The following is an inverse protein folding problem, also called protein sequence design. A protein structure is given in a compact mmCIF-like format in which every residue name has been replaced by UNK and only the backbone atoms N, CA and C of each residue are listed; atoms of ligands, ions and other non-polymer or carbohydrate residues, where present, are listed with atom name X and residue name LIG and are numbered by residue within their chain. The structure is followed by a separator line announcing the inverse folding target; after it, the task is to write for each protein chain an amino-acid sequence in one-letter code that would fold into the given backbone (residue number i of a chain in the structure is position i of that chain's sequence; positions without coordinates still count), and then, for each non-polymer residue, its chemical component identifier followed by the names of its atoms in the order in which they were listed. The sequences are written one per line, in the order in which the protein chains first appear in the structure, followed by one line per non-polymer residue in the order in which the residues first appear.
data_IF_406680235453
#
_entry.id   IF_406680235453
#
_cell.length_a   1.000
_cell.length_b   1.000
_cell.length_c   1.000
_cell.angle_alpha   90.00
_cell.angle_beta   90.00
_cell.angle_gamma   90.00
#
_symmetry.space_group_name_H-M   'P 1'
#
loop_
_entity.id
_entity.type
_entity.pdbx_description
1 polymer ?
#
# COMPACT_ATOMS: atom_id res chain seq x y z
N UNK A 1 -16.28 28.38 -4.71
CA UNK A 1 -15.20 27.88 -3.02
C UNK A 1 -15.24 26.54 -3.48
N UNK A 2 -15.83 25.52 -3.37
CA UNK A 2 -16.11 24.77 -3.11
C UNK A 2 -15.00 23.54 -4.03
N UNK A 3 -15.28 24.18 -4.96
CA UNK A 3 -13.83 22.82 -6.22
C UNK A 3 -13.14 22.79 -5.49
N UNK A 4 -12.83 24.05 -5.73
CA UNK A 4 -10.99 24.02 -5.47
C UNK A 4 -10.37 23.57 -4.08
N UNK A 5 -11.50 23.44 -3.16
CA UNK A 5 -10.92 22.94 -2.01
C UNK A 5 -11.29 21.09 -2.18
N UNK A 6 -12.02 20.75 -2.92
CA UNK A 6 -12.49 19.45 -3.00
C UNK A 6 -11.33 18.79 -3.88
N UNK A 7 -10.51 19.35 -4.88
CA UNK A 7 -9.52 18.76 -5.80
C UNK A 7 -8.30 18.92 -5.12
N UNK A 8 -8.04 20.08 -4.20
CA UNK A 8 -6.67 20.14 -2.70
C UNK A 8 -6.44 18.67 -2.11
N UNK A 9 -7.74 18.21 -1.93
CA UNK A 9 -7.98 17.03 -0.96
C UNK A 9 -7.51 15.70 -1.76
N UNK A 10 -7.65 15.84 -2.96
CA UNK A 10 -7.53 14.22 -3.91
C UNK A 10 -6.01 14.15 -4.15
N UNK A 11 -5.28 15.33 -4.10
CA UNK A 11 -3.92 15.06 -4.39
C UNK A 11 -3.40 13.87 -3.10
N UNK A 12 -3.24 14.17 -1.71
CA UNK A 12 -3.14 13.43 -1.03
C UNK A 12 -3.97 11.45 -1.27
N UNK A 13 -4.65 11.57 -1.15
CA UNK A 13 -5.48 10.28 -1.82
C UNK A 13 -5.11 9.86 -2.66
N UNK A 14 -4.88 10.12 -4.01
CA UNK A 14 -3.97 9.40 -5.49
C UNK A 14 -2.82 8.99 -4.80
N UNK A 15 -2.28 10.06 -3.84
CA UNK A 15 -0.80 9.41 -3.51
C UNK A 15 -0.80 8.14 -2.88
N UNK A 16 -1.72 8.10 -1.74
CA UNK A 16 -2.33 7.19 -1.09
C UNK A 16 -2.51 5.75 -2.34
N UNK A 17 -3.16 6.46 -3.43
CA UNK A 17 -3.59 5.21 -4.52
C UNK A 17 -2.71 4.39 -5.09
N UNK A 18 -1.85 5.51 -5.38
CA UNK A 18 -0.06 4.90 -6.02
C UNK A 18 0.79 4.09 -4.77
N UNK A 19 0.81 4.21 -3.81
CA UNK A 19 1.52 3.81 -2.14
C UNK A 19 0.30 2.26 -1.94
N UNK A 20 -0.73 2.01 -2.60
CA UNK A 20 -0.76 0.92 -2.87
C UNK A 20 -0.88 -0.17 -3.91
N UNK A 21 -0.41 0.42 -4.55
CA UNK A 21 0.55 -0.37 -5.95
C UNK A 21 2.14 -0.30 -5.34
N UNK A 22 2.51 -0.46 -4.03
CA UNK A 22 3.43 -1.21 -3.66
C UNK A 22 3.60 -2.65 -3.48
N UNK A 23 2.16 -3.10 -3.24
CA UNK A 23 2.38 -4.39 -3.01
C UNK A 23 2.67 -5.36 -4.15
N UNK A 24 2.40 -4.80 -5.35
CA UNK A 24 2.64 -5.56 -6.74
C UNK A 24 4.27 -5.78 -6.57
N UNK A 25 5.02 -4.96 -6.09
CA UNK A 25 6.45 -5.25 -5.95
C UNK A 25 7.02 -6.67 -5.55
N UNK A 26 6.05 -7.13 -4.58
CA UNK A 26 6.04 -8.72 -4.34
C UNK A 26 6.57 -9.52 -5.20
N UNK A 27 5.75 -9.65 -6.48
CA UNK A 27 6.21 -10.45 -7.79
C UNK A 27 7.56 -10.25 -8.60
N UNK A 28 7.90 -8.68 -8.73
CA UNK A 28 9.44 -8.67 -8.82
C UNK A 28 10.38 -9.20 -7.80
N UNK A 29 10.21 -8.26 -6.42
CA UNK A 29 11.08 -9.38 -5.65
C UNK A 29 11.22 -10.35 -5.21
N UNK A 30 10.31 -11.17 -5.46
CA UNK A 30 10.03 -13.02 -5.07
C UNK A 30 11.26 -13.30 -6.79
N UNK A 31 11.32 -12.61 -7.79
CA UNK A 31 12.07 -13.26 -8.60
C UNK A 31 13.51 -13.00 -8.68
N UNK A 32 14.08 -11.59 -7.68
CA UNK A 32 15.18 -11.43 -7.74
C UNK A 32 15.80 -12.39 -6.44
N UNK A 33 14.97 -12.46 -5.08
CA UNK A 33 15.04 -13.36 -4.03
C UNK A 33 15.45 -14.77 -4.51
N UNK A 34 14.86 -15.22 -5.76
CA UNK A 34 14.78 -16.30 -6.39
C UNK A 34 16.04 -16.82 -6.56
N UNK A 35 16.73 -16.00 -7.36
CA UNK A 35 17.96 -15.76 -7.74
C UNK A 35 18.92 -15.32 -6.95
N UNK A 36 19.10 -14.67 -6.07
CA UNK A 36 20.06 -14.46 -5.26
C UNK A 36 20.30 -15.27 -4.14
N UNK A 37 19.09 -16.02 -3.86
CA UNK A 37 18.93 -16.63 -2.59
C UNK A 37 19.18 -18.19 -3.08
N UNK A 38 19.14 -18.59 -4.31
CA UNK A 38 19.07 -19.77 -4.75
C UNK A 38 17.68 -20.50 -4.71
N UNK A 39 16.44 -20.26 -4.44
CA UNK A 39 15.51 -21.14 -3.75
C UNK A 39 14.55 -21.29 -5.21
N UNK A 40 14.00 -21.99 -5.17
CA UNK A 40 12.95 -22.97 -5.84
C UNK A 40 12.11 -22.32 -6.16
N UNK A 41 11.04 -22.91 -6.96
CA UNK A 41 9.88 -21.94 -7.49
C UNK A 41 9.06 -22.01 -6.40
N UNK A 42 9.00 -23.13 -5.83
CA UNK A 42 7.90 -23.41 -4.43
C UNK A 42 8.12 -22.23 -3.70
N UNK A 43 9.11 -21.76 -3.04
CA UNK A 43 9.87 -21.06 -2.00
C UNK A 43 9.81 -19.48 -2.83
N UNK A 44 9.94 -19.39 -3.62
CA UNK A 44 10.11 -17.81 -4.41
C UNK A 44 8.93 -17.53 -4.10
N UNK A 45 7.58 -18.57 -4.59
CA UNK A 45 6.12 -18.34 -4.91
C UNK A 45 5.38 -18.35 -3.18
N UNK A 46 5.99 -18.72 -2.19
CA UNK A 46 5.88 -18.27 -0.82
C UNK A 46 5.65 -17.31 -0.47
N UNK A 47 6.11 -15.68 -0.95
CA UNK A 47 6.07 -14.20 -1.25
C UNK A 47 4.92 -13.87 -1.44
N UNK A 48 4.56 -14.04 -2.54
CA UNK A 48 3.72 -13.45 -3.28
C UNK A 48 2.15 -14.12 -2.34
N UNK A 49 1.96 -15.30 -2.26
CA UNK A 49 1.21 -16.01 -1.44
C UNK A 49 0.82 -15.47 -0.41
N UNK A 50 1.80 -15.07 0.49
CA UNK A 50 1.71 -15.08 1.80
C UNK A 50 1.30 -13.45 2.20
N UNK A 51 1.46 -12.52 1.00
CA UNK A 51 1.01 -10.85 1.09
C UNK A 51 -0.62 -11.27 0.97
N UNK A 52 -1.28 -12.12 -0.08
CA UNK A 52 -2.60 -12.69 -0.20
C UNK A 52 -2.91 -12.95 0.96
N UNK A 53 -2.40 -14.26 1.61
CA UNK A 53 -3.08 -14.63 2.76
C UNK A 53 -3.24 -13.34 3.74
N UNK A 54 -2.21 -13.18 4.09
CA UNK A 54 -2.30 -11.43 5.01
C UNK A 54 -3.54 -11.32 4.30
N UNK A 55 -3.78 -10.52 3.48
CA UNK A 55 -4.97 -9.86 2.78
C UNK A 55 -6.32 -10.31 3.47
N UNK A 56 -6.66 -11.68 2.99
CA UNK A 56 -7.48 -12.24 3.29
C UNK A 56 -8.28 -12.45 5.06
N UNK A 57 -6.99 -12.42 5.69
CA UNK A 57 -7.28 -12.56 6.93
C UNK A 57 -7.77 -10.94 7.56
N UNK A 58 -7.12 -10.13 7.01
CA UNK A 58 -6.84 -8.52 7.68
C UNK A 58 -7.78 -8.29 7.26
N UNK A 59 -8.75 -8.52 6.17
CA UNK A 59 -9.95 -7.64 4.95
C UNK A 59 -10.91 -7.31 6.38
N UNK A 60 -11.78 -8.67 6.38
CA UNK A 60 -12.50 -7.96 7.77
C UNK A 60 -12.51 -7.53 9.02
N UNK A 61 -11.27 -7.67 10.01
CA UNK A 61 -11.12 -6.67 11.07
C UNK A 61 -10.54 -5.37 10.67
N UNK A 62 -10.18 -4.68 9.11
CA UNK A 62 -9.80 -4.06 9.19
C UNK A 62 -11.00 -3.02 8.93
N UNK A 63 -11.82 -3.68 8.19
CA UNK A 63 -13.81 -3.13 8.07
C UNK A 63 -13.72 -2.64 9.44
N UNK A 64 -13.60 -3.18 10.32
CA UNK A 64 -13.82 -3.48 12.00
C UNK A 64 -13.44 -1.46 12.58
N UNK A 65 -12.13 -2.23 12.40
CA UNK A 65 -11.06 -1.31 12.45
C UNK A 65 -11.30 0.12 12.10
N UNK A 66 -11.34 0.37 10.78
CA UNK A 66 -12.53 1.57 9.94
C UNK A 66 -13.35 2.22 10.57
N UNK A 67 -14.61 1.57 11.08
CA UNK A 67 -15.81 2.11 11.50
C UNK A 67 -15.40 2.54 12.99
N UNK A 68 -14.36 2.06 13.73
CA UNK A 68 -14.32 2.67 15.05
C UNK A 68 -13.32 3.60 15.37
N UNK A 69 -12.21 4.25 14.22
CA UNK A 69 -10.53 5.00 14.32
C UNK A 69 -11.39 5.93 13.02
N UNK A 70 -12.24 5.35 12.19
CA UNK A 70 -12.51 6.53 10.92
C UNK A 70 -11.63 5.85 9.62
N UNK A 71 -11.64 6.18 8.63
CA UNK A 71 -11.25 5.86 7.24
C UNK A 71 -9.77 6.55 6.90
N UNK A 72 -9.77 7.57 7.48
CA UNK A 72 -8.71 8.34 7.12
C UNK A 72 -7.18 7.91 8.09
N UNK A 73 -7.54 7.49 9.44
CA UNK A 73 -6.90 6.55 10.42
C UNK A 73 -6.73 5.72 10.43
N UNK A 74 -7.22 4.93 9.64
CA UNK A 74 -6.70 3.64 8.81
C UNK A 74 -5.62 3.71 7.64
N UNK A 75 -5.97 4.91 6.76
CA UNK A 75 -5.18 4.64 5.64
C UNK A 75 -4.09 5.47 5.78
N UNK A 76 -3.85 6.08 7.11
CA UNK A 76 -2.49 6.34 7.61
C UNK A 76 -1.95 5.28 8.16
N UNK A 77 -2.93 4.58 9.16
CA UNK A 77 -2.14 3.28 9.46
C UNK A 77 -1.69 2.43 8.38
N UNK A 78 -1.94 2.11 7.55
CA UNK A 78 -1.70 1.19 6.51
C UNK A 78 -0.40 2.23 5.61
N UNK A 79 -0.16 2.90 6.03
CA UNK A 79 0.92 3.54 5.06
C UNK A 79 1.92 3.54 6.12
N UNK A 80 2.18 3.41 7.46
CA UNK A 80 3.36 3.45 8.72
C UNK A 80 3.36 1.63 8.34
N UNK A 81 2.49 1.15 8.29
CA UNK A 81 2.47 -0.85 8.57
C UNK A 81 3.16 -0.80 7.06
N UNK A 82 3.24 -0.70 6.02
CA UNK A 82 3.80 -0.33 4.35
C UNK A 82 4.81 0.08 4.58
N UNK A 83 5.37 1.08 5.30
CA UNK A 83 6.60 1.76 5.37
C UNK A 83 7.59 1.10 6.07
N UNK A 84 7.32 0.67 7.45
CA UNK A 84 7.82 -0.94 8.19
C UNK A 84 8.17 -2.01 7.29
N UNK A 85 7.34 -1.93 6.69
CA UNK A 85 7.44 -3.79 5.93
C UNK A 85 8.60 -2.80 4.42
N UNK A 86 8.97 -2.10 4.26
CA UNK A 86 9.79 -1.52 3.52
C UNK A 86 10.94 -1.10 3.49
N UNK A 87 10.89 -1.03 5.46
CA UNK A 87 11.93 -0.63 5.77
C UNK A 87 13.37 -2.08 6.38
N UNK A 88 12.46 -3.20 6.36
CA UNK A 88 13.08 -4.16 6.81
C UNK A 88 13.98 -4.96 5.82
N UNK A 89 14.08 -5.24 4.28
CA UNK A 89 14.89 -5.66 3.28
C UNK A 89 15.71 -4.79 3.12
N UNK A 90 16.23 -3.70 3.37
CA UNK A 90 17.27 -2.55 3.49
C UNK A 90 18.29 -3.42 4.51
N UNK A 91 18.01 -3.50 5.64
CA UNK A 91 19.17 -4.03 6.47
C UNK A 91 19.58 -5.44 6.33
N UNK A 92 18.62 -6.16 5.86
CA UNK A 92 19.03 -7.49 5.76
C UNK A 92 18.00 -8.29 4.60
N UNK A 93 18.33 -9.18 4.06
CA UNK A 93 17.97 -9.82 2.41
C UNK A 93 17.69 -11.50 3.25
N UNK A 94 18.01 -11.65 4.02
CA UNK A 94 17.43 -13.14 4.40
C UNK A 94 16.36 -13.57 4.69
N UNK A 95 16.08 -15.06 3.84
CA UNK A 95 14.51 -15.29 3.85
C UNK A 95 13.80 -15.07 4.93
N UNK A 96 14.08 -15.90 6.01
CA UNK A 96 13.18 -15.15 6.83
C UNK A 96 12.62 -13.92 7.15
N UNK A 97 13.50 -12.85 7.32
CA UNK A 97 13.33 -11.86 7.08
C UNK A 97 12.61 -10.96 6.21
N UNK A 98 12.36 -11.77 5.02
CA UNK A 98 11.56 -11.45 3.73
C UNK A 98 10.47 -11.65 3.97
N UNK A 99 10.35 -12.90 4.65
CA UNK A 99 9.12 -13.23 4.90
C UNK A 99 8.16 -12.61 5.69
N UNK A 100 9.08 -11.99 6.80
CA UNK A 100 8.05 -11.05 7.99
C UNK A 100 7.98 -9.84 7.17
N UNK A 101 8.54 -9.20 5.87
CA UNK A 101 8.51 -8.08 5.41
C UNK A 101 7.18 -7.73 4.52
N UNK A 102 7.16 -9.06 4.11
CA UNK A 102 5.89 -9.66 3.02
C UNK A 102 4.75 -9.82 3.77
N UNK A 103 4.45 -10.10 5.02
CA UNK A 103 3.77 -10.58 5.89
C UNK A 103 3.58 -8.90 6.23
N UNK A 104 4.04 -7.91 6.57
CA UNK A 104 3.54 -7.32 6.81
C UNK A 104 3.38 -5.90 5.66
N UNK A 105 3.80 -6.08 4.77
CA UNK A 105 3.17 -5.85 3.34
C UNK A 105 1.79 -6.38 3.08
N UNK A 106 1.40 -7.59 3.13
CA UNK A 106 0.23 -7.79 2.86
C UNK A 106 -1.01 -7.19 4.05
N UNK A 107 -0.76 -7.18 5.26
CA UNK A 107 -1.18 -6.39 6.34
C UNK A 107 -1.51 -5.41 5.84
N UNK A 108 -0.63 -4.22 5.67
CA UNK A 108 -0.75 -2.57 4.85
C UNK A 108 -1.32 -2.66 4.15
N UNK A 109 -1.29 -3.55 2.37
CA UNK A 109 -2.29 -3.63 1.84
C UNK A 109 -3.61 -3.96 2.03
N UNK A 110 -3.82 -5.21 3.20
CA UNK A 110 -5.18 -4.83 3.30
C UNK A 110 -6.06 -4.06 3.88
N UNK A 111 -5.13 -3.23 5.12
CA UNK A 111 -5.57 -1.82 5.53
C UNK A 111 -5.36 -0.87 4.92
N UNK A 112 -5.10 -0.50 3.40
CA UNK A 112 -5.27 0.25 2.68
C UNK A 112 -6.19 0.27 1.78
N UNK A 113 -6.69 -1.10 1.15
CA UNK A 113 -7.69 -1.08 0.40
C UNK A 113 -8.84 -1.65 0.52
N UNK A 114 -9.36 -1.81 1.78
CA UNK A 114 -10.33 -1.85 2.58
C UNK A 114 -11.20 -0.14 3.14
N UNK A 115 -9.74 0.51 3.32
CA UNK A 115 -10.36 2.20 3.67
C UNK A 115 -10.42 3.29 2.76
N UNK A 116 -9.20 2.89 1.58
CA UNK A 116 -8.77 3.76 1.11
C UNK A 116 -10.32 4.11 -0.22
N UNK A 117 -11.25 3.74 -1.01
CA UNK A 117 -12.16 3.57 -1.65
C UNK A 117 -13.28 4.45 -0.53
N UNK A 118 -13.26 3.59 0.86
CA UNK A 118 -14.53 4.58 1.44
C UNK A 118 -14.13 5.85 1.51
N UNK A 119 -12.69 5.79 2.15
CA UNK A 119 -12.39 7.38 2.28
C UNK A 119 -12.10 8.36 1.00
N UNK A 120 -12.07 8.02 -0.02
CA UNK A 120 -12.41 8.42 -1.57
C UNK A 120 -13.78 9.41 -1.60
N UNK A 121 -14.94 8.47 -1.52
CA UNK A 121 -16.29 8.54 -1.40
C UNK A 121 -16.60 9.53 -0.45
N UNK A 122 -15.87 10.11 0.65
CA UNK A 122 -16.07 11.26 1.74
C UNK A 122 -15.31 12.38 0.78
N UNK A 123 -15.12 12.27 0.09
CA UNK A 123 -13.99 13.62 -0.71
C UNK A 123 -15.14 14.04 -1.85
N UNK A 124 -15.51 13.02 -2.53
CA UNK A 124 -15.97 13.02 -4.08
C UNK A 124 -17.35 12.11 -3.98
N UNK A 125 -18.55 12.99 -4.22
CA UNK A 125 -20.12 12.09 -4.47
C UNK A 125 -20.41 12.09 -6.28
N UNK A 126 -22.04 11.45 -6.20
CA UNK A 126 -22.28 11.31 -7.46
C UNK A 126 -21.33 10.94 -8.22
N UNK A 127 -21.73 11.54 -9.73
CA UNK A 127 -21.18 10.80 -11.03
C UNK A 127 -19.90 10.84 -11.43
N UNK A 128 -18.96 11.80 -9.98
CA UNK A 128 -17.45 11.78 -10.03
C UNK A 128 -16.95 10.71 -9.51
N UNK A 129 -17.80 10.06 -8.44
CA UNK A 129 -17.26 9.41 -7.58
C UNK A 129 -16.84 7.81 -8.72
N UNK A 130 -17.28 7.06 -9.34
CA UNK A 130 -16.87 6.11 -10.39
C UNK A 130 -15.57 6.63 -11.32
N UNK A 131 -15.90 7.44 -11.77
CA UNK A 131 -14.41 7.93 -12.58
C UNK A 131 -13.26 8.60 -11.60
N UNK A 132 -13.36 8.88 -10.20
CA UNK A 132 -12.26 9.56 -9.51
C UNK A 132 -11.67 7.55 -8.94
N UNK A 133 -12.49 7.11 -8.67
CA UNK A 133 -12.27 5.38 -8.29
C UNK A 133 -11.34 4.75 -9.25
N UNK A 134 -12.00 5.05 -10.44
CA UNK A 134 -10.65 4.64 -11.85
C UNK A 134 -9.68 5.26 -11.73
N UNK A 135 -9.63 6.93 -11.73
CA UNK A 135 -8.80 7.15 -11.61
C UNK A 135 -7.18 6.87 -10.83
N UNK A 136 -7.87 6.82 -9.57
CA UNK A 136 -7.43 5.77 -8.32
C UNK A 136 -6.85 4.84 -8.60
N UNK A 137 -7.44 4.23 -9.18
CA UNK A 137 -6.94 2.41 -9.52
C UNK A 137 -5.96 2.75 -10.76
N UNK A 138 -6.01 3.59 -11.99
CA UNK A 138 -5.38 4.11 -12.88
C UNK A 138 -3.99 4.86 -12.18
N UNK A 139 -3.42 5.48 -11.11
CA UNK A 139 -2.18 5.70 -10.81
C UNK A 139 -1.35 5.10 -9.61
N UNK A 140 -2.81 3.67 -9.14
CA UNK A 140 -2.37 2.23 -8.62
C UNK A 140 -1.01 1.47 -9.75
N UNK A 141 -1.70 1.60 -10.77
CA UNK A 141 -1.32 0.74 -12.04
C UNK A 141 0.32 1.57 -12.44
N UNK A 142 0.09 2.97 -12.15
CA UNK A 142 1.44 3.53 -12.44
C UNK A 142 2.51 3.05 -11.30
N UNK A 143 2.34 2.82 -9.99
CA UNK A 143 3.18 2.19 -9.39
C UNK A 143 4.05 1.03 -9.55
N UNK A 144 2.94 -0.05 -9.95
CA UNK A 144 3.03 -1.34 -9.82
C UNK A 144 3.80 -1.73 -11.76
N UNK A 145 3.65 -0.67 -12.51
CA UNK A 145 4.49 -0.45 -13.77
C UNK A 145 5.86 0.10 -13.26
N UNK A 146 6.12 0.75 -12.36
CA UNK A 146 7.30 1.40 -12.17
C UNK A 146 8.34 0.38 -11.49
N UNK A 147 7.74 -0.56 -10.59
CA UNK A 147 8.60 -1.37 -9.99
C UNK A 147 9.47 -2.44 -10.43
N UNK A 148 9.56 -2.99 -11.88
CA UNK A 148 10.31 -3.81 -12.37
C UNK A 148 10.93 -2.63 -12.98
N UNK A 149 10.78 -1.10 -13.52
CA UNK A 149 12.11 -0.75 -14.17
C UNK A 149 13.07 -0.34 -12.61
N UNK A 150 12.46 0.14 -12.08
CA UNK A 150 13.25 0.52 -10.40
C UNK A 150 14.18 -0.50 -10.11
N UNK A 151 13.95 -1.70 -9.98
CA UNK A 151 14.68 -2.93 -9.46
C UNK A 151 15.23 -3.19 -10.72
N UNK A 152 15.44 -3.30 -11.70
CA UNK A 152 15.74 -3.34 -13.04
C UNK A 152 17.39 -2.24 -12.73
N UNK A 153 17.15 -0.90 -13.01
CA UNK A 153 18.09 -0.13 -12.50
C UNK A 153 18.71 0.23 -11.60
N UNK A 154 18.54 -0.18 -10.28
CA UNK A 154 19.20 -0.73 -8.87
C UNK A 154 19.99 -1.75 -9.49
N UNK A 155 19.30 -3.01 -10.26
CA UNK A 155 20.60 -4.08 -10.08
C UNK A 155 21.59 -3.54 -11.41
N UNK A 156 21.31 -2.95 -12.35
CA UNK A 156 22.40 -2.63 -13.25
C UNK A 156 23.18 -1.06 -12.84
N UNK A 157 22.48 -1.05 -11.87
CA UNK A 157 23.81 0.46 -10.94
C UNK A 157 23.33 1.86 -12.72
N UNK A 158 22.06 1.89 -12.60
CA UNK A 158 21.84 2.58 -13.82
C UNK A 158 21.14 3.93 -12.77
N UNK A 159 20.46 3.80 -11.23
CA UNK A 159 20.42 4.46 -10.59
C UNK A 159 21.39 4.30 -9.28
N UNK A 160 22.04 5.09 -8.76
CA UNK A 160 22.51 5.58 -7.03
C UNK A 160 21.42 4.42 -6.15
N UNK A 161 22.32 3.18 -6.13
CA UNK A 161 21.24 2.07 -5.68
C UNK A 161 22.38 1.90 -4.10
N UNK A 162 23.00 2.28 -3.45
CA UNK A 162 23.69 2.66 -2.55
C UNK A 162 23.73 1.04 -1.64
N UNK A 163 24.62 0.40 -2.71
CA UNK A 163 25.11 -1.20 -2.48
C UNK A 163 24.03 -1.88 -2.85
N UNK A 164 22.57 -1.65 -2.91
CA UNK A 164 21.07 -2.73 -2.76
C UNK A 164 20.79 -3.47 -3.79
N UNK A 165 21.20 -2.88 -4.97
CA UNK A 165 21.23 -3.47 -6.06
C UNK A 165 19.70 -3.22 -6.47
N UNK A 166 18.93 -4.28 -6.87
CA UNK A 166 17.31 -4.24 -6.77
C UNK A 166 16.65 -4.12 -6.10
N UNK A 167 17.43 -4.03 -4.62
CA UNK A 167 16.64 -3.74 -3.73
C UNK A 167 16.22 -1.73 -3.47
N UNK A 168 17.06 -1.18 -4.17
CA UNK A 168 16.73 0.35 -4.26
C UNK A 168 15.17 0.67 -4.40
N UNK A 169 14.71 -0.41 -4.95
CA UNK A 169 13.05 -0.27 -4.95
C UNK A 169 12.33 0.02 -3.55
N UNK A 170 12.78 -0.69 -2.23
CA UNK A 170 12.30 -0.35 -1.06
C UNK A 170 12.18 1.05 -0.43
N UNK A 171 13.78 1.34 -0.38
CA UNK A 171 14.01 3.44 -0.08
C UNK A 171 13.25 4.13 -1.05
N UNK A 172 12.80 3.77 -2.40
CA UNK A 172 12.21 4.72 -3.19
C UNK A 172 10.83 4.84 -2.71
N UNK A 173 9.77 3.46 -2.57
CA UNK A 173 8.97 3.37 -2.15
C UNK A 173 8.49 3.78 -0.77
N UNK A 174 9.44 4.28 0.09
CA UNK A 174 9.88 4.39 1.35
C UNK A 174 9.53 6.11 1.56
N UNK A 175 9.96 6.82 0.81
CA UNK A 175 9.90 8.11 0.33
C UNK A 175 8.78 8.67 -0.51
N UNK A 176 8.11 7.76 -0.76
CA UNK A 176 6.69 8.37 -1.53
C UNK A 176 5.89 7.97 -0.53
N UNK A 177 6.22 6.91 0.59
CA UNK A 177 5.22 6.69 1.48
C UNK A 177 5.21 7.51 2.37
N UNK A 178 6.33 8.65 3.26
CA UNK A 178 6.69 9.51 3.62
C UNK A 178 5.72 10.27 3.38
N UNK A 179 6.17 10.97 1.90
CA UNK A 179 5.49 11.99 1.06
C UNK A 179 3.76 11.93 1.70
N UNK A 180 3.43 10.33 1.01
CA UNK A 180 1.47 10.11 1.91
C UNK A 180 1.45 10.50 2.87
N UNK A 181 2.08 10.07 3.93
CA UNK A 181 2.18 10.10 5.39
C UNK A 181 1.77 11.45 5.73
N UNK A 182 2.62 12.36 5.23
CA UNK A 182 2.73 13.87 5.86
C UNK A 182 1.66 14.59 4.94
N UNK A 183 1.31 14.20 3.87
CA UNK A 183 0.05 15.00 2.97
C UNK A 183 -0.99 14.84 3.47
N UNK A 184 -1.24 13.30 3.22
CA UNK A 184 -2.37 13.17 4.23
C UNK A 184 -3.18 13.49 5.66
N UNK A 185 -1.88 13.31 6.68
CA UNK A 185 -1.51 13.78 8.09
C UNK A 185 -2.17 15.33 7.99
N UNK A 186 -1.75 16.07 6.95
CA UNK A 186 -1.81 17.48 7.40
C UNK A 186 -3.31 17.81 6.74
N UNK A 187 -3.93 16.97 5.80
CA UNK A 187 -5.21 16.99 5.51
C UNK A 187 -6.59 16.69 5.95
N UNK A 188 -7.41 17.98 6.20
CA UNK A 188 -8.34 17.80 6.92
C UNK A 188 -9.33 17.38 6.13
N UNK A 189 -9.88 15.82 6.38
CA UNK A 189 -11.05 14.94 5.43
C UNK A 189 -12.48 14.83 6.65
N UNK A 190 -13.84 15.47 6.56
CA UNK A 190 -14.73 15.73 7.19
C UNK A 190 -15.06 13.42 7.30
N UNK A 191 -14.80 12.98 8.03
CA UNK A 191 -15.88 11.66 7.53
C UNK A 191 -17.08 11.91 8.28
N UNK A 192 -17.84 11.46 7.83
CA UNK A 192 -19.02 11.31 8.37
C UNK A 192 -19.35 9.75 8.78
N UNK A 193 -19.06 9.71 10.04
CA UNK A 193 -19.68 8.66 10.95
C UNK A 193 -20.98 8.61 10.60
N UNK A 194 -21.10 7.17 9.69
CA UNK A 194 -22.21 6.24 9.75
C UNK A 194 -22.19 6.24 11.64
N UNK A 195 -23.85 6.69 12.26
CA UNK A 195 -24.32 6.07 13.52
C UNK A 195 -24.52 4.60 13.21
N UNK A 196 -23.71 3.93 12.51
CA UNK A 196 -24.48 2.11 12.34
C UNK A 196 -23.69 1.30 13.88
N UNK A 197 -24.32 0.71 15.12
CA UNK A 197 -23.87 -0.13 15.27
C UNK A 197 -22.22 -0.68 14.92
N UNK A 198 -21.52 -0.69 16.14
CA UNK A 198 -20.53 -1.86 15.59
C UNK A 198 -20.69 -2.88 15.30
N UNK A 199 -20.76 -3.04 13.72
CA UNK A 199 -20.97 -4.33 13.13
C UNK A 199 -19.83 -5.59 14.21
N UNK A 200 -20.97 -6.77 14.81
CA UNK A 200 -19.99 -7.44 15.27
C UNK A 200 -19.47 -8.44 14.01
N UNK A 201 -18.46 -9.66 14.39
CA UNK A 201 -17.83 -10.00 13.55
C UNK A 201 -18.92 -11.23 12.68
N UNK A 202 -19.98 -11.48 13.90
CA UNK A 202 -21.12 -12.38 12.98
C UNK A 202 -22.20 -12.03 11.40
N UNK A 203 -21.73 -10.40 11.72
CA UNK A 203 -22.57 -9.81 11.27
C UNK A 203 -21.96 -9.47 9.53
N UNK A 204 -20.47 -9.45 9.40
CA UNK A 204 -19.94 -9.14 8.62
C UNK A 204 -19.44 -10.50 7.41
N UNK A 205 -20.13 -11.51 8.37
CA UNK A 205 -19.93 -12.92 7.32
C UNK A 205 -21.38 -13.25 6.76
#
# INVERSE_FOLDING_TARGET
MSEKTSSLKLIPVMLAFFAMGFVDLVGIASNYLKADLGLSDSEANIFPSLVFFWFLIFSVPTGMLMNRIGRKKTVLLSLIVTFLSLMIPIFDDAYMVMLISFSLLGIGNALMQTSLNPLLSNIVSGDKLASSLTFGQFVKAIASFLAPYIAMWGATQAIPSMELGWRVLFPVYMVIAVIAILLLGATTIHETKEEGRPSTFGECL
#
